data_IF_941815859485
#
_entry.id   IF_941815859485
#
_cell.length_a   1.000
_cell.length_b   1.000
_cell.length_c   1.000
_cell.angle_alpha   90.00
_cell.angle_beta   90.00
_cell.angle_gamma   90.00
#
_symmetry.space_group_name_H-M   'P 1'
#
loop_
_entity.id
_entity.type
_entity.pdbx_description
1 polymer ?
#
# COMPACT_ATOMS: atom_id res chain seq x y z
N UNK A 1 8.33 -10.88 -2.72
CA UNK A 1 8.70 -10.12 -1.54
C UNK A 1 7.53 -8.92 -0.95
N UNK A 2 7.23 -7.57 -1.78
CA UNK A 2 6.30 -6.87 -1.58
C UNK A 2 4.78 -6.79 -1.12
N UNK A 3 4.34 -8.09 -1.71
CA UNK A 3 2.84 -8.32 -1.62
C UNK A 3 2.78 -8.39 -0.10
N UNK A 4 2.77 -8.91 0.61
CA UNK A 4 3.01 -9.28 1.81
C UNK A 4 2.47 -7.62 2.92
N UNK A 5 2.88 -6.38 2.47
CA UNK A 5 3.11 -5.26 2.97
C UNK A 5 1.37 -5.07 2.19
N UNK A 6 0.90 -4.96 0.82
CA UNK A 6 0.18 -4.70 -0.08
C UNK A 6 -1.27 -5.30 0.66
N UNK A 7 -0.89 -6.71 0.97
CA UNK A 7 -2.01 -7.53 1.70
C UNK A 7 -2.36 -7.08 2.99
N UNK A 8 -1.20 -6.54 3.93
CA UNK A 8 -1.15 -6.57 5.40
C UNK A 8 -2.03 -4.74 4.72
N UNK A 9 -2.06 -3.92 4.49
CA UNK A 9 -2.40 -2.27 3.93
C UNK A 9 -3.74 -2.72 3.60
N UNK A 10 -4.22 -3.64 2.94
CA UNK A 10 -5.41 -3.82 2.26
C UNK A 10 -6.08 -4.72 3.58
N UNK A 11 -6.07 -5.56 4.49
CA UNK A 11 -6.34 -5.77 5.50
C UNK A 11 -6.30 -5.17 6.57
N UNK A 12 -5.85 -4.27 7.16
CA UNK A 12 -5.60 -3.25 8.23
C UNK A 12 -6.31 -2.13 7.67
N UNK A 13 -6.55 -1.60 6.28
CA UNK A 13 -6.59 -0.39 5.90
C UNK A 13 -6.36 1.18 6.39
N UNK A 14 -4.19 -0.06 6.61
CA UNK A 14 -3.53 1.06 7.24
C UNK A 14 -2.33 1.70 6.46
N UNK A 15 -1.63 2.62 6.66
CA UNK A 15 -0.64 2.93 5.51
C UNK A 15 0.90 2.00 4.98
N UNK A 16 1.28 1.87 4.68
CA UNK A 16 2.48 1.21 3.71
C UNK A 16 3.38 2.27 3.46
N UNK A 17 4.67 2.42 3.21
CA UNK A 17 5.40 3.03 2.56
C UNK A 17 5.96 2.02 1.25
N UNK A 18 5.79 3.01 0.36
CA UNK A 18 5.60 2.25 -0.85
C UNK A 18 6.71 3.30 -2.23
N UNK A 19 7.47 2.04 -2.80
CA UNK A 19 8.58 2.96 -3.71
C UNK A 19 8.59 2.48 -4.94
N UNK A 20 7.75 3.43 -6.33
CA UNK A 20 7.25 2.62 -7.42
C UNK A 20 8.48 3.68 -8.14
N UNK A 21 8.15 3.00 -9.91
CA UNK A 21 8.56 3.63 -10.48
C UNK A 21 7.32 4.47 -11.59
N UNK A 22 7.03 5.34 -11.93
CA UNK A 22 6.16 5.78 -12.79
C UNK A 22 6.63 7.24 -13.75
N UNK A 23 6.41 6.89 -15.22
CA UNK A 23 7.20 7.67 -16.32
C UNK A 23 8.56 7.60 -15.76
N UNK A 24 9.29 6.63 -15.62
CA UNK A 24 10.75 6.77 -15.71
C UNK A 24 11.42 7.36 -14.31
N UNK A 25 10.53 7.66 -13.36
CA UNK A 25 11.09 8.06 -12.75
C UNK A 25 10.94 7.76 -11.09
N UNK A 26 11.97 7.45 -9.99
CA UNK A 26 11.54 6.55 -9.24
C UNK A 26 10.48 7.93 -8.10
N UNK A 27 9.09 7.25 -7.62
CA UNK A 27 8.42 8.08 -6.40
C UNK A 27 8.49 7.01 -4.95
N UNK A 28 8.26 7.76 -3.87
CA UNK A 28 7.93 7.11 -3.25
C UNK A 28 7.06 7.77 -1.82
N UNK A 29 6.57 7.15 -1.46
CA UNK A 29 5.12 7.64 -0.36
C UNK A 29 4.14 6.27 0.82
N UNK A 30 3.26 7.27 1.49
CA UNK A 30 2.71 6.27 2.39
C UNK A 30 1.07 6.49 1.39
N UNK A 31 1.21 5.16 1.38
CA UNK A 31 0.03 5.07 0.27
C UNK A 31 -0.92 3.82 1.54
N UNK A 32 -2.17 3.63 1.09
CA UNK A 32 -3.50 2.78 1.32
C UNK A 32 -3.82 2.02 0.68
N UNK A 33 -3.56 0.63 -0.11
CA UNK A 33 -3.90 -0.27 -0.77
C UNK A 33 -5.31 -0.23 -0.47
N UNK A 34 -5.58 -0.41 -1.57
CA UNK A 34 -7.80 -0.57 -1.21
C UNK A 34 -8.23 -1.73 -1.66
N UNK A 35 -7.45 -1.89 -3.04
CA UNK A 35 -7.95 -3.29 -4.04
C UNK A 35 -6.32 -4.04 -4.32
N UNK A 36 -6.37 -5.40 -4.62
CA UNK A 36 -5.64 -6.10 -4.97
C UNK A 36 -6.28 -7.14 -6.33
N UNK A 37 -5.75 -6.91 -7.54
CA UNK A 37 -6.21 -7.71 -8.83
C UNK A 37 -5.13 -8.67 -9.43
N UNK A 38 -5.38 -9.10 -10.08
CA UNK A 38 -4.49 -9.90 -10.99
C UNK A 38 -3.61 -9.23 -11.78
N UNK A 39 -2.17 -9.11 -11.34
CA UNK A 39 -1.13 -8.21 -11.52
C UNK A 39 -1.03 -6.88 -11.06
N UNK A 40 -2.08 -6.48 -10.89
CA UNK A 40 -2.06 -5.05 -10.06
C UNK A 40 -2.84 -4.83 -9.04
N UNK A 41 -2.59 -3.16 -8.17
CA UNK A 41 -2.91 -3.06 -6.95
C UNK A 41 -3.55 -1.61 -7.02
N UNK A 42 -4.72 -1.59 -6.29
CA UNK A 42 -5.25 0.08 -5.93
C UNK A 42 -4.67 0.71 -4.67
N UNK A 43 -4.62 1.57 -4.56
CA UNK A 43 -4.05 2.58 -3.84
C UNK A 43 -4.60 3.91 -3.63
N UNK A 44 -4.83 4.74 -2.23
CA UNK A 44 -4.85 5.75 -1.71
C UNK A 44 -4.09 6.54 -1.16
N UNK A 45 -3.55 7.85 -0.93
CA UNK A 45 -2.95 8.49 -0.10
C UNK A 45 -3.47 9.33 0.64
N UNK A 46 -2.85 10.06 1.53
CA UNK A 46 -3.62 11.10 2.38
C UNK A 46 -4.22 12.06 1.76
N UNK A 47 -3.23 12.49 0.38
CA UNK A 47 -3.74 13.81 -0.33
C UNK A 47 -4.98 13.38 -0.84
N UNK A 48 -4.45 12.37 -1.55
CA UNK A 48 -5.78 12.13 -2.41
C UNK A 48 -6.53 10.58 -2.31
N UNK A 49 -7.52 11.08 -1.27
CA UNK A 49 -8.31 9.91 -0.60
C UNK A 49 -8.91 9.06 -1.59
N UNK A 50 -10.10 9.94 -1.90
CA UNK A 50 -11.01 9.46 -2.66
C UNK A 50 -10.91 8.96 -4.15
N UNK A 51 -9.36 9.10 -4.75
CA UNK A 51 -9.50 8.86 -6.12
C UNK A 51 -8.01 8.07 -6.01
N UNK A 52 -8.50 6.47 -5.90
CA UNK A 52 -7.69 5.70 -6.36
C UNK A 52 -6.75 5.79 -7.47
N UNK A 53 -5.59 5.31 -7.12
CA UNK A 53 -4.45 5.26 -8.39
C UNK A 53 -4.18 4.01 -8.64
N UNK A 54 -4.02 3.04 -9.84
CA UNK A 54 -3.80 1.76 -9.87
C UNK A 54 -2.68 1.51 -10.80
N UNK A 55 -1.63 0.47 -10.27
CA UNK A 55 -0.25 0.35 -10.74
C UNK A 55 -0.22 -1.15 -10.57
N UNK A 56 0.45 -1.71 -11.69
CA UNK A 56 0.81 -3.17 -11.83
C UNK A 56 2.29 -3.42 -10.95
N UNK A 57 2.36 -4.95 -10.65
CA UNK A 57 2.88 -5.04 -9.64
C UNK A 57 4.73 -4.99 -10.01
N UNK A 58 5.02 -5.19 -11.23
CA UNK A 58 6.16 -4.69 -11.80
C UNK A 58 6.93 -3.35 -10.92
N UNK A 59 6.52 -2.18 -11.02
CA UNK A 59 6.31 -1.11 -11.31
C UNK A 59 7.02 -1.50 -9.41
N UNK A 60 6.69 -1.67 -8.63
CA UNK A 60 6.99 -1.75 -7.81
C UNK A 60 8.94 -2.08 -7.42
N UNK A 61 9.28 -1.05 -6.55
CA UNK A 61 11.07 -1.31 -6.43
C UNK A 61 11.16 -1.69 -4.78
N UNK A 62 9.99 -1.51 -3.93
CA UNK A 62 10.04 -1.72 -2.46
C UNK A 62 9.17 -1.51 -2.24
N UNK A 63 8.99 -1.91 -0.92
CA UNK A 63 7.65 -2.06 -0.15
C UNK A 63 7.86 -1.79 1.62
N UNK A 64 7.42 -1.30 2.66
CA UNK A 64 7.38 -1.42 4.27
C UNK A 64 6.68 -0.71 4.73
N UNK A 65 7.20 -1.22 6.20
CA UNK A 65 5.56 -0.42 6.92
C UNK A 65 6.07 1.09 7.16
N UNK A 66 4.81 1.73 7.29
CA UNK A 66 4.60 3.43 7.35
C UNK A 66 5.79 3.54 8.98
N UNK A 67 6.09 4.77 8.70
CA UNK A 67 7.07 5.31 10.11
C UNK A 67 5.92 5.23 11.01
N UNK A 68 6.52 4.33 12.15
CA UNK A 68 5.97 4.39 13.60
C UNK A 68 4.61 2.94 13.68
N UNK A 69 4.71 2.10 12.43
CA UNK A 69 4.10 0.97 12.30
C UNK A 69 4.98 -0.03 12.28
N UNK A 70 5.35 -1.38 13.01
CA UNK A 70 6.18 -2.26 13.43
C UNK A 70 5.30 -3.33 12.63
N UNK A 71 4.55 -3.47 12.16
CA UNK A 71 3.59 -4.76 11.69
C UNK A 71 3.15 -5.29 12.92
N UNK A 72 2.97 -4.91 14.10
CA UNK A 72 2.22 -5.34 14.69
C UNK A 72 0.56 -5.38 14.63
N UNK A 73 0.34 -6.74 14.30
CA UNK A 73 -1.15 -7.12 14.19
C UNK A 73 -1.77 -7.60 15.78
N UNK A 74 -0.92 -7.23 16.59
CA UNK A 74 -1.82 -8.05 18.02
C UNK A 74 -3.01 -7.18 18.70
N UNK A 75 -2.67 -6.14 18.61
CA UNK A 75 -3.36 -4.69 18.65
C UNK A 75 -4.59 -4.22 17.93
N UNK A 76 -4.85 -4.54 16.62
CA UNK A 76 -5.53 -4.34 15.43
C UNK A 76 -6.41 -5.24 15.22
N UNK A 77 -7.83 -4.72 15.68
CA UNK A 77 -9.30 -4.96 15.39
C UNK A 77 -9.53 -4.68 13.95
N UNK A 78 -10.55 -5.89 13.78
CA UNK A 78 -10.39 -6.52 12.24
C UNK A 78 -11.97 -5.75 12.54
N UNK A 79 -11.79 -4.30 11.42
CA UNK A 79 -13.12 -3.61 11.22
C UNK A 79 -13.55 -4.41 9.73
N UNK A 80 -14.58 -5.29 9.77
CA UNK A 80 -15.25 -6.00 9.41
C UNK A 80 -16.40 -5.30 9.38
N UNK A 81 -16.71 -4.37 8.54
CA UNK A 81 -18.38 -4.50 8.68
C UNK A 81 -18.24 -3.55 7.11
#
# INVERSE_FOLDING_TARGET
>A
MNEHFLRYSLRWRCPIKLVWLEEGQMKSGNVTVVELGEGQFSFITARKKKTPTTLPFDVIMAAGYARGDDGDTSKKTRETE
#
